data_IF_352919615422
#
_entry.id   IF_352919615422
#
_cell.length_a   1.000
_cell.length_b   1.000
_cell.length_c   1.000
_cell.angle_alpha   90.00
_cell.angle_beta   90.00
_cell.angle_gamma   90.00
#
_symmetry.space_group_name_H-M   'P 1'
#
loop_
_entity.id
_entity.type
_entity.pdbx_description
1 polymer ?
#
# COMPACT_ATOMS: atom_id res chain seq x y z
N UNK A 1 18.60 15.67 4.04
CA UNK A 1 17.93 14.27 3.59
C UNK A 1 16.63 15.13 3.10
N UNK A 2 16.58 14.78 1.27
CA UNK A 2 15.83 15.34 0.12
C UNK A 2 14.70 14.94 0.81
N UNK A 3 13.51 15.72 0.81
CA UNK A 3 12.14 16.51 1.19
C UNK A 3 11.28 15.19 0.12
N UNK A 4 11.74 14.82 -0.91
CA UNK A 4 11.21 13.73 -1.59
C UNK A 4 11.65 12.50 -1.15
N UNK A 5 13.04 12.29 -0.82
CA UNK A 5 13.12 10.79 0.08
C UNK A 5 12.40 10.65 1.18
N UNK A 6 12.35 11.78 2.42
CA UNK A 6 11.69 11.35 2.92
C UNK A 6 9.98 11.49 2.87
N UNK A 7 9.34 12.05 1.83
CA UNK A 7 7.79 11.73 1.69
C UNK A 7 8.24 10.45 1.23
N UNK A 8 8.79 9.66 0.56
CA UNK A 8 8.89 8.52 -0.45
C UNK A 8 8.83 7.58 0.67
N UNK A 9 9.62 7.72 1.75
CA UNK A 9 9.81 6.79 3.11
C UNK A 9 8.67 6.42 3.63
N UNK A 10 7.74 7.61 4.39
CA UNK A 10 6.76 8.20 4.84
C UNK A 10 5.64 7.28 3.98
N UNK A 11 5.61 7.66 2.69
CA UNK A 11 4.42 7.10 1.96
C UNK A 11 4.61 5.65 2.04
N UNK A 12 6.13 5.33 2.46
CA UNK A 12 5.42 3.83 2.08
C UNK A 12 5.38 3.22 3.21
N UNK A 13 5.80 3.26 4.33
CA UNK A 13 4.83 3.35 5.75
C UNK A 13 3.97 4.01 6.00
N UNK A 14 3.19 4.08 5.17
CA UNK A 14 1.68 4.02 5.13
C UNK A 14 1.13 3.56 4.22
N UNK A 15 1.43 2.98 2.94
CA UNK A 15 1.21 2.14 2.68
C UNK A 15 1.44 0.25 2.93
N UNK A 16 2.37 0.34 3.94
CA UNK A 16 2.47 -1.30 4.76
C UNK A 16 1.61 -1.28 5.59
N UNK A 17 0.74 -0.12 6.57
CA UNK A 17 0.59 -0.27 7.40
C UNK A 17 -1.37 -0.70 6.76
N UNK A 18 -1.54 0.48 5.95
CA UNK A 18 -2.72 0.31 5.05
C UNK A 18 -3.20 -1.11 4.40
N UNK A 19 -2.00 -2.05 3.89
CA UNK A 19 -1.83 -3.52 3.30
C UNK A 19 -2.59 -4.23 4.44
N UNK A 20 -1.77 -3.94 5.46
CA UNK A 20 -2.11 -5.00 7.02
C UNK A 20 -3.86 -5.19 6.81
N UNK A 21 -3.94 -3.13 7.17
CA UNK A 21 -5.73 -3.77 7.64
C UNK A 21 -6.60 -4.06 6.63
N UNK A 22 -6.29 -3.57 5.53
CA UNK A 22 -6.85 -4.50 4.20
C UNK A 22 -6.71 -5.72 4.34
N UNK A 23 -5.61 -6.76 4.22
CA UNK A 23 -5.66 -8.15 4.33
C UNK A 23 -6.31 -8.48 5.88
N UNK A 24 -6.14 -7.59 6.91
CA UNK A 24 -6.69 -8.47 8.13
C UNK A 24 -8.23 -8.18 8.58
N UNK A 25 -8.88 -7.50 7.73
CA UNK A 25 -9.95 -6.45 8.24
C UNK A 25 -10.81 -6.49 7.36
N UNK A 26 -10.44 -5.53 6.25
CA UNK A 26 -11.46 -5.23 5.44
C UNK A 26 -12.16 -5.89 4.45
N UNK A 27 -11.32 -6.96 4.18
CA UNK A 27 -11.58 -7.88 3.26
C UNK A 27 -12.64 -8.80 3.66
N UNK A 28 -12.16 -9.38 4.93
CA UNK A 28 -13.41 -10.04 6.18
C UNK A 28 -14.89 -9.17 6.53
N UNK A 29 -14.43 -8.11 6.54
CA UNK A 29 -15.26 -7.26 7.30
C UNK A 29 -16.34 -6.68 6.03
N UNK A 30 -16.24 -6.88 4.93
CA UNK A 30 -17.15 -6.68 3.76
C UNK A 30 -18.30 -8.21 3.56
N UNK A 31 -17.95 -8.59 4.51
CA UNK A 31 -19.21 -10.16 4.70
C UNK A 31 -19.34 -10.33 4.09
N UNK A 32 -20.73 -10.53 3.14
CA UNK A 32 -21.29 -10.63 1.81
C UNK A 32 -21.25 -10.17 1.07
N UNK A 33 -20.78 -8.78 0.78
CA UNK A 33 -21.05 -8.02 -0.38
C UNK A 33 -19.81 -7.64 -1.04
N UNK A 34 -20.28 -8.80 -2.21
CA UNK A 34 -19.38 -9.32 -3.07
C UNK A 34 -18.38 -8.08 -4.02
N UNK A 35 -19.16 -7.16 -4.25
CA UNK A 35 -18.68 -6.17 -4.81
C UNK A 35 -17.50 -5.22 -4.17
N UNK A 36 -17.76 -4.93 -2.77
CA UNK A 36 -16.93 -4.75 -2.05
C UNK A 36 -15.74 -5.90 -1.11
N UNK A 37 -16.21 -7.16 -1.25
CA UNK A 37 -14.59 -7.91 -1.63
C UNK A 37 -13.89 -7.37 -2.58
N UNK A 38 -14.53 -7.06 -3.88
CA UNK A 38 -13.35 -7.03 -5.24
C UNK A 38 -12.85 -6.06 -5.05
N UNK A 39 -13.44 -4.99 -4.47
CA UNK A 39 -12.95 -3.73 -4.43
C UNK A 39 -11.90 -3.54 -3.58
N UNK A 40 -11.89 -4.16 -2.18
CA UNK A 40 -11.03 -4.23 -1.47
C UNK A 40 -9.35 -5.59 -2.10
N UNK A 41 -9.99 -6.47 -2.66
CA UNK A 41 -9.09 -7.32 -3.28
C UNK A 41 -8.07 -6.27 -4.32
N UNK A 42 -8.86 -5.37 -5.17
CA UNK A 42 -8.11 -4.21 -6.10
C UNK A 42 -7.40 -3.20 -5.34
N UNK A 43 -7.97 -3.01 -4.85
CA UNK A 43 -7.02 -1.65 -3.48
C UNK A 43 -5.85 -2.31 -3.16
N UNK A 44 -6.15 -3.55 -2.44
CA UNK A 44 -5.11 -4.37 -1.74
C UNK A 44 -3.79 -4.82 -3.10
N UNK A 45 -4.07 -5.32 -4.33
CA UNK A 45 -3.57 -5.22 -5.08
C UNK A 45 -2.23 -3.53 -5.87
N UNK A 46 -3.39 -2.99 -5.99
CA UNK A 46 -2.91 -1.58 -6.15
C UNK A 46 -1.67 -1.01 -5.42
N UNK A 47 -2.40 -1.20 -3.76
CA UNK A 47 -0.91 -0.73 -2.74
C UNK A 47 0.30 -1.54 -3.04
N UNK A 48 0.19 -3.16 -3.12
CA UNK A 48 1.29 -3.75 -2.95
C UNK A 48 2.38 -3.42 -4.35
N UNK A 49 1.31 -2.65 -5.36
CA UNK A 49 2.35 -2.30 -6.71
C UNK A 49 2.78 -1.56 -6.29
N UNK A 50 2.20 0.02 -5.53
CA UNK A 50 3.20 0.96 -5.19
C UNK A 50 3.87 0.77 -4.23
N UNK A 51 3.68 0.09 -3.59
CA UNK A 51 5.01 -0.23 -2.11
C UNK A 51 6.49 -0.68 -3.40
N UNK A 52 6.29 -1.63 -4.40
CA UNK A 52 7.31 -1.75 -4.98
C UNK A 52 7.96 -0.58 -5.77
N UNK A 53 6.86 0.08 -6.44
CA UNK A 53 7.37 1.16 -7.22
C UNK A 53 8.20 2.30 -6.22
N UNK A 54 7.40 2.44 -4.95
CA UNK A 54 8.05 3.57 -3.91
C UNK A 54 9.41 2.63 -3.61
N UNK A 55 9.60 1.60 -3.18
CA UNK A 55 11.32 0.65 -3.24
C UNK A 55 11.88 1.11 -4.27
N UNK A 56 11.54 0.91 -5.56
CA UNK A 56 12.40 0.98 -6.51
C UNK A 56 12.61 2.67 -6.75
N UNK A 57 12.13 3.41 -6.34
CA UNK A 57 12.60 5.03 -6.41
C UNK A 57 13.47 5.50 -4.82
N UNK A 58 12.98 4.68 -3.95
CA UNK A 58 13.99 4.95 -2.86
C UNK A 58 15.72 4.24 -2.81
N UNK A 59 15.43 3.03 -4.04
CA UNK A 59 16.66 2.72 -3.55
C UNK A 59 17.73 3.83 -4.84
N UNK A 60 16.86 4.47 -5.88
CA UNK A 60 17.45 5.57 -6.64
C UNK A 60 17.94 6.76 -6.43
N UNK A 61 17.41 6.77 -5.16
CA UNK A 61 17.80 8.09 -4.52
C UNK A 61 18.99 7.78 -3.44
N UNK A 62 19.00 6.41 -2.63
CA UNK A 62 20.07 5.43 -1.71
C UNK A 62 21.34 5.58 -2.74
N UNK A 63 21.09 4.65 -3.62
CA UNK A 63 22.22 4.26 -4.13
C UNK A 63 23.12 5.29 -5.62
#
# INVERSE_FOLDING_TARGET
>A
MDNNLYNLMLQLTQEQKSIWRVRKYYIGDAGSCEECRNFWTKFLQQKEDNVNEIRGLIKKHIG
#
